data_IF_202012309277
#
_entry.id   IF_202012309277
#
_cell.length_a   1.000
_cell.length_b   1.000
_cell.length_c   1.000
_cell.angle_alpha   90.00
_cell.angle_beta   90.00
_cell.angle_gamma   90.00
#
_symmetry.space_group_name_H-M   'P 1'
#
loop_
_entity.id
_entity.type
_entity.pdbx_description
1 polymer ?
#
# COMPACT_ATOMS: atom_id res chain seq x y z
N UNK A 1 6.34 28.76 -29.88
CA UNK A 1 5.62 27.72 -29.35
C UNK A 1 5.71 26.30 -29.99
N UNK A 2 7.05 25.39 -29.80
CA UNK A 2 6.98 23.64 -30.58
C UNK A 2 6.64 23.22 -29.43
N UNK A 3 5.93 22.14 -29.09
CA UNK A 3 5.77 21.16 -28.61
C UNK A 3 6.70 20.05 -28.97
N UNK A 4 8.24 19.93 -28.31
CA UNK A 4 8.70 18.61 -28.79
C UNK A 4 7.88 17.86 -27.68
N UNK A 5 7.37 16.99 -28.54
CA UNK A 5 7.87 15.44 -27.62
C UNK A 5 8.57 14.65 -28.18
N UNK A 6 9.48 14.38 -26.78
CA UNK A 6 10.33 13.57 -27.07
C UNK A 6 9.86 12.10 -26.41
N UNK A 7 9.36 11.93 -27.34
CA UNK A 7 8.61 10.10 -27.30
C UNK A 7 10.03 9.55 -27.92
N UNK A 8 11.30 9.52 -26.97
CA UNK A 8 12.23 7.84 -27.82
C UNK A 8 12.18 7.15 -26.21
N UNK A 9 11.86 5.90 -26.28
CA UNK A 9 12.06 4.34 -25.85
C UNK A 9 12.26 4.65 -24.62
N UNK A 10 11.17 4.87 -23.75
CA UNK A 10 11.44 4.66 -22.52
C UNK A 10 10.15 4.22 -21.75
N UNK A 11 10.15 2.16 -21.79
CA UNK A 11 9.50 1.54 -20.39
C UNK A 11 8.90 2.72 -19.08
N UNK A 12 10.24 3.43 -18.93
CA UNK A 12 9.81 4.55 -17.65
C UNK A 12 8.96 5.56 -17.92
N UNK A 13 8.21 5.85 -19.17
CA UNK A 13 7.23 7.00 -19.34
C UNK A 13 6.09 6.71 -19.08
N UNK A 14 5.22 5.25 -19.17
CA UNK A 14 4.28 4.81 -18.56
C UNK A 14 3.83 4.84 -17.22
N UNK A 15 4.70 4.23 -16.84
CA UNK A 15 4.81 3.74 -15.22
C UNK A 15 4.70 5.20 -14.07
N UNK A 16 5.87 6.19 -14.64
CA UNK A 16 5.43 7.41 -14.71
C UNK A 16 4.11 8.60 -14.16
N UNK A 17 3.77 7.94 -16.16
CA UNK A 17 2.58 8.92 -16.37
C UNK A 17 1.52 8.39 -15.29
N UNK A 18 1.18 7.40 -15.31
CA UNK A 18 0.36 6.21 -14.23
C UNK A 18 0.50 7.10 -12.65
N UNK A 19 1.95 7.47 -12.06
CA UNK A 19 1.93 7.71 -11.20
C UNK A 19 1.75 9.45 -11.21
N UNK A 20 1.85 9.88 -11.85
CA UNK A 20 1.56 11.24 -11.73
C UNK A 20 0.09 11.93 -11.63
N UNK A 21 -0.61 10.73 -12.81
CA UNK A 21 -2.34 10.82 -13.05
C UNK A 21 -2.72 10.58 -11.72
N UNK A 22 -2.26 9.68 -11.15
CA UNK A 22 -2.73 8.99 -9.64
C UNK A 22 -2.77 10.54 -8.14
N UNK A 23 -1.35 10.56 -8.59
CA UNK A 23 -0.98 11.63 -7.45
C UNK A 23 -2.03 13.02 -7.89
N UNK A 24 -2.02 13.61 -9.15
CA UNK A 24 -2.88 14.71 -9.34
C UNK A 24 -4.15 14.59 -8.84
N UNK A 25 -5.23 12.93 -9.31
CA UNK A 25 -6.55 12.73 -9.24
C UNK A 25 -6.60 12.62 -7.73
N UNK A 26 -5.56 11.86 -7.04
CA UNK A 26 -5.85 11.56 -5.69
C UNK A 26 -5.97 13.31 -4.88
N UNK A 27 -4.75 13.98 -5.00
CA UNK A 27 -4.63 15.16 -4.79
C UNK A 27 -6.50 16.45 -4.23
N UNK A 28 -7.09 16.36 -5.79
CA UNK A 28 -7.95 16.77 -6.23
C UNK A 28 -9.52 15.81 -5.15
N UNK A 29 -9.29 14.62 -4.98
CA UNK A 29 -10.43 13.51 -3.93
C UNK A 29 -9.87 14.28 -3.07
N UNK A 30 -8.68 14.55 -1.96
CA UNK A 30 -8.65 15.18 -0.95
C UNK A 30 -8.94 16.20 -0.28
N UNK A 31 -8.64 16.88 -1.68
CA UNK A 31 -9.00 18.39 -1.30
C UNK A 31 -10.85 18.42 -0.96
N UNK A 32 -11.02 18.84 -0.03
CA UNK A 32 -12.37 19.14 0.99
C UNK A 32 -13.46 19.70 0.26
N UNK A 33 -13.19 20.70 -0.55
CA UNK A 33 -14.19 21.95 -0.87
C UNK A 33 -14.95 22.21 -2.01
N UNK A 34 -14.61 20.82 -3.25
CA UNK A 34 -15.58 21.42 -4.23
C UNK A 34 -16.60 20.23 -4.69
N UNK A 35 -17.55 20.57 -3.77
CA UNK A 35 -18.47 19.03 -3.96
C UNK A 35 -19.42 18.83 -5.24
N UNK A 36 -18.75 19.80 -6.83
CA UNK A 36 -19.21 19.86 -7.97
C UNK A 36 -18.76 19.10 -8.89
N UNK A 37 -17.22 18.48 -8.19
CA UNK A 37 -16.42 17.79 -9.56
C UNK A 37 -16.17 16.58 -9.07
N UNK A 38 -16.59 16.22 -7.94
CA UNK A 38 -16.19 14.46 -6.48
C UNK A 38 -16.46 13.65 -7.83
N UNK A 39 -17.91 13.37 -8.26
CA UNK A 39 -18.17 12.16 -9.17
C UNK A 39 -17.07 11.97 -10.17
N UNK A 40 -16.74 13.17 -11.23
CA UNK A 40 -16.15 12.73 -11.94
C UNK A 40 -14.25 12.44 -11.40
N UNK A 41 -14.42 13.17 -10.50
CA UNK A 41 -12.89 12.54 -9.88
C UNK A 41 -12.44 11.34 -9.11
N UNK A 42 -13.83 10.91 -8.35
CA UNK A 42 -13.89 9.53 -8.16
C UNK A 42 -13.81 8.75 -9.06
N UNK A 43 -14.67 8.70 -9.93
CA UNK A 43 -14.55 7.47 -11.17
C UNK A 43 -13.30 7.42 -11.87
N UNK A 44 -12.86 8.53 -12.37
CA UNK A 44 -11.44 8.83 -12.42
C UNK A 44 -10.07 7.94 -11.77
N UNK A 45 -10.06 8.56 -10.24
CA UNK A 45 -9.48 7.68 -9.34
C UNK A 45 -9.68 6.35 -9.36
N UNK A 46 -10.45 5.73 -9.35
CA UNK A 46 -11.37 4.53 -9.31
C UNK A 46 -10.41 3.68 -10.72
N UNK A 47 -10.74 4.19 -11.42
CA UNK A 47 -10.32 4.03 -13.06
C UNK A 47 -8.29 3.64 -13.25
N UNK A 48 -8.37 4.69 -12.23
CA UNK A 48 -6.16 4.64 -12.22
C UNK A 48 -5.78 3.54 -11.37
N UNK A 49 -6.59 3.38 -10.48
CA UNK A 49 -6.19 2.31 -8.97
C UNK A 49 -6.35 0.95 -9.32
N UNK A 50 -7.52 1.17 -10.80
CA UNK A 50 -7.58 -0.18 -11.21
C UNK A 50 -6.35 -1.18 -12.36
N UNK A 51 -5.92 0.04 -12.94
CA UNK A 51 -5.07 0.26 -13.90
C UNK A 51 -3.91 -0.25 -12.94
N UNK A 52 -3.35 0.54 -11.81
CA UNK A 52 -2.29 0.54 -10.62
C UNK A 52 -2.69 -1.30 -10.46
N UNK A 53 -3.47 -1.73 -10.32
CA UNK A 53 -4.21 -3.28 -9.37
C UNK A 53 -3.67 -3.97 -10.23
N UNK A 54 -4.01 -3.66 -12.18
CA UNK A 54 -3.61 -4.73 -13.04
C UNK A 54 -2.38 -4.79 -13.02
N UNK A 55 -0.92 -4.00 -13.02
CA UNK A 55 0.34 -3.77 -13.02
C UNK A 55 0.70 -4.40 -12.18
N UNK A 56 -0.25 -4.18 -10.63
CA UNK A 56 0.50 -5.10 -9.70
C UNK A 56 0.34 -6.40 -9.77
N UNK A 57 -0.55 -6.84 -10.04
CA UNK A 57 -0.86 -8.04 -9.70
C UNK A 57 0.07 -8.81 -10.85
N UNK A 58 -0.29 -8.04 -12.46
CA UNK A 58 1.08 -8.63 -13.47
C UNK A 58 1.96 -8.80 -12.90
N UNK A 59 2.48 -7.99 -12.21
CA UNK A 59 4.22 -8.30 -11.45
C UNK A 59 4.01 -8.79 -10.70
N UNK A 60 3.28 -9.22 -9.84
CA UNK A 60 2.90 -10.43 -8.32
C UNK A 60 3.00 -11.81 -9.17
N UNK A 61 2.44 -11.95 -10.47
CA UNK A 61 1.93 -13.15 -10.82
C UNK A 61 3.58 -13.39 -11.68
N UNK A 62 4.53 -12.82 -12.27
CA UNK A 62 5.61 -13.18 -12.56
C UNK A 62 6.32 -13.29 -11.84
N UNK A 63 6.51 -12.76 -10.72
CA UNK A 63 7.66 -12.42 -9.63
C UNK A 63 6.98 -14.55 -9.32
N UNK A 64 6.03 -14.60 -8.82
CA UNK A 64 5.72 -16.05 -8.36
C UNK A 64 6.09 -16.90 -9.23
N UNK A 65 5.36 -17.17 -10.08
CA UNK A 65 6.00 -17.95 -11.41
C UNK A 65 7.48 -17.90 -11.31
N UNK A 66 8.30 -17.15 -11.54
CA UNK A 66 9.73 -17.27 -11.38
C UNK A 66 10.08 -17.74 -9.81
N UNK A 67 9.70 -17.42 -9.09
CA UNK A 67 9.64 -17.74 -7.44
C UNK A 67 9.56 -19.85 -7.14
N UNK A 68 8.40 -20.14 -7.76
CA UNK A 68 7.91 -21.47 -8.05
C UNK A 68 8.88 -22.08 -8.81
N UNK A 69 9.20 -21.90 -10.02
CA UNK A 69 10.46 -21.72 -11.28
C UNK A 69 11.93 -22.15 -10.50
N UNK A 70 12.42 -21.47 -9.59
CA UNK A 70 13.63 -21.86 -8.92
C UNK A 70 13.21 -22.83 -7.90
N UNK A 71 12.03 -22.93 -7.61
CA UNK A 71 12.02 -23.32 -6.25
C UNK A 71 11.82 -25.04 -6.84
N UNK A 72 11.33 -25.33 -8.00
CA UNK A 72 11.33 -26.89 -8.49
C UNK A 72 12.80 -26.80 -9.54
N UNK A 73 13.57 -26.21 -9.32
CA UNK A 73 14.98 -26.39 -9.92
C UNK A 73 14.85 -26.83 -11.69
N UNK A 74 13.49 -26.37 -12.43
CA UNK A 74 13.40 -26.11 -13.39
C UNK A 74 13.77 -24.97 -14.20
N UNK A 75 14.39 -24.07 -13.45
CA UNK A 75 15.07 -22.67 -13.90
C UNK A 75 13.91 -21.79 -14.36
N UNK A 76 13.93 -20.74 -13.60
CA UNK A 76 13.09 -19.61 -13.86
C UNK A 76 14.11 -18.45 -14.25
N UNK A 77 13.27 -17.72 -15.02
CA UNK A 77 14.00 -16.38 -15.38
C UNK A 77 13.71 -15.05 -14.35
N UNK A 78 15.22 -15.29 -13.50
CA UNK A 78 15.18 -14.42 -12.78
C UNK A 78 15.60 -12.94 -13.16
N UNK A 79 16.17 -12.64 -14.24
CA UNK A 79 16.90 -11.30 -14.93
C UNK A 79 15.42 -10.73 -14.74
N UNK A 80 14.55 -11.39 -16.17
CA UNK A 80 13.40 -11.09 -16.26
C UNK A 80 12.20 -10.20 -15.30
N UNK A 81 11.80 -10.99 -14.06
CA UNK A 81 11.53 -10.74 -13.25
C UNK A 81 11.69 -9.55 -12.36
N UNK A 82 13.56 -9.73 -12.10
CA UNK A 82 14.12 -8.09 -11.28
C UNK A 82 14.16 -6.76 -12.24
N UNK A 83 14.24 -7.46 -14.01
CA UNK A 83 13.93 -6.24 -14.36
C UNK A 83 12.52 -5.44 -14.59
N UNK A 84 11.57 -6.31 -14.53
CA UNK A 84 9.92 -5.65 -13.90
C UNK A 84 9.96 -5.31 -12.97
N UNK A 85 10.61 -5.88 -11.96
CA UNK A 85 10.78 -4.81 -10.57
C UNK A 85 11.46 -3.21 -10.47
N UNK A 86 12.33 -3.64 -11.63
CA UNK A 86 13.47 -2.10 -11.12
C UNK A 86 12.30 -1.14 -12.26
N UNK A 87 12.03 -1.73 -13.62
CA UNK A 87 11.04 -0.75 -14.03
C UNK A 87 9.89 -0.09 -13.70
N UNK A 88 8.86 -0.97 -12.47
CA UNK A 88 8.15 -0.71 -11.64
C UNK A 88 8.40 0.06 -10.42
N UNK A 89 9.46 -0.03 -10.09
CA UNK A 89 10.18 0.55 -9.17
C UNK A 89 9.60 2.29 -8.90
N UNK A 90 9.17 3.35 -9.15
CA UNK A 90 8.87 4.62 -9.29
C UNK A 90 6.96 4.14 -8.63
N UNK A 91 6.29 2.40 -8.93
CA UNK A 91 5.34 2.74 -7.93
C UNK A 91 5.30 2.74 -6.40
N UNK A 92 6.19 2.74 -6.39
CA UNK A 92 6.89 2.58 -4.83
C UNK A 92 6.39 3.94 -4.30
N UNK A 93 6.34 5.22 -4.72
CA UNK A 93 6.03 6.54 -4.20
C UNK A 93 4.97 6.74 -4.33
N UNK A 94 3.86 5.89 -4.58
CA UNK A 94 2.64 5.68 -4.57
C UNK A 94 2.06 5.15 -3.54
N UNK A 95 2.76 4.30 -2.48
CA UNK A 95 2.41 4.26 -0.73
C UNK A 95 1.94 4.81 0.22
N UNK A 96 2.89 6.11 0.18
CA UNK A 96 2.18 6.84 0.73
C UNK A 96 0.56 7.67 0.73
N UNK A 97 0.33 7.70 -0.86
CA UNK A 97 -0.98 8.22 -1.13
C UNK A 97 -1.89 6.87 -0.79
N UNK A 98 -1.54 5.93 -1.40
CA UNK A 98 -2.68 4.46 -1.13
C UNK A 98 -3.11 5.02 0.40
N UNK A 99 -1.98 4.85 1.33
CA UNK A 99 -2.06 4.82 2.59
C UNK A 99 -3.39 5.72 3.19
N UNK A 100 -3.14 7.39 2.43
CA UNK A 100 -3.76 8.50 2.71
C UNK A 100 -5.22 8.49 1.92
N UNK A 101 -5.75 7.47 1.14
CA UNK A 101 -6.90 6.74 0.33
C UNK A 101 -7.94 5.94 1.42
N UNK A 102 -6.77 5.12 2.24
CA UNK A 102 -7.42 4.48 3.20
C UNK A 102 -8.77 4.59 4.15
N UNK A 103 -8.66 5.79 4.51
CA UNK A 103 -9.82 6.64 5.59
C UNK A 103 -11.28 7.24 4.50
N UNK A 104 -11.02 6.93 3.03
CA UNK A 104 -12.03 7.09 2.08
C UNK A 104 -13.63 6.53 2.73
N UNK A 105 -14.65 7.24 2.68
CA UNK A 105 -15.88 7.04 2.50
C UNK A 105 -16.23 5.95 1.81
N UNK A 106 -16.11 6.01 0.09
CA UNK A 106 -16.00 5.27 -0.81
C UNK A 106 -15.36 3.93 -0.34
N UNK A 107 -16.12 3.26 0.11
CA UNK A 107 -15.56 1.48 -0.62
C UNK A 107 -14.86 0.61 -1.26
N UNK A 108 -15.48 1.26 -2.43
CA UNK A 108 -14.17 0.95 -3.63
C UNK A 108 -12.94 1.20 -3.80
N UNK A 109 -12.89 2.72 -3.60
CA UNK A 109 -11.67 3.37 -3.03
C UNK A 109 -10.85 2.57 -2.26
N UNK A 110 -11.18 2.63 -0.77
CA UNK A 110 -11.00 1.81 0.10
C UNK A 110 -10.14 0.34 0.04
N UNK A 111 -10.60 -0.25 -1.25
CA UNK A 111 -10.77 -1.65 -1.21
C UNK A 111 -9.26 -1.87 -2.61
N UNK A 112 -9.82 -1.21 -3.62
CA UNK A 112 -8.89 -0.98 -4.67
C UNK A 112 -7.34 -0.61 -4.08
N UNK A 113 -7.68 0.70 -3.15
CA UNK A 113 -6.41 0.59 -2.32
C UNK A 113 -5.52 -0.34 -1.46
N UNK A 114 -6.35 -0.45 -0.67
CA UNK A 114 -5.83 -1.62 0.46
C UNK A 114 -5.27 -2.87 -0.20
N UNK A 115 -6.15 -3.47 -1.70
CA UNK A 115 -5.35 -4.32 -2.75
C UNK A 115 -3.63 -3.82 -3.32
N UNK A 116 -3.66 -2.75 -3.86
CA UNK A 116 -2.65 -1.90 -4.13
C UNK A 116 -1.68 -2.16 -3.20
N UNK A 117 -1.93 -1.57 -1.74
CA UNK A 117 -0.81 -1.68 -1.26
C UNK A 117 -0.10 -2.61 -0.73
N UNK A 118 -1.33 -3.64 -0.38
CA UNK A 118 -0.96 -4.88 0.20
C UNK A 118 -0.12 -5.84 -1.32
N UNK A 119 -0.01 -5.52 -2.22
CA UNK A 119 0.63 -5.87 -3.62
C UNK A 119 1.76 -5.05 -3.54
N UNK A 120 2.13 -3.86 -3.20
CA UNK A 120 3.44 -3.13 -3.23
C UNK A 120 4.35 -3.44 -2.06
N UNK A 121 3.45 -3.31 -0.88
CA UNK A 121 4.58 -3.91 0.48
C UNK A 121 4.85 -5.42 0.24
N UNK A 122 4.39 -6.22 -0.75
CA UNK A 122 4.70 -7.75 -1.08
C UNK A 122 6.13 -7.85 -2.01
N UNK A 123 5.57 -6.71 -3.17
CA UNK A 123 7.04 -6.60 -3.75
C UNK A 123 8.19 -5.90 -3.41
N UNK A 124 7.84 -4.74 -3.17
CA UNK A 124 8.72 -3.89 -2.64
C UNK A 124 8.94 -4.12 -1.28
N UNK A 125 8.59 -4.63 -0.18
CA UNK A 125 8.79 -4.68 0.94
C UNK A 125 8.11 -2.80 1.49
N UNK A 126 9.64 -2.36 2.34
CA UNK A 126 9.23 -1.36 3.39
C UNK A 126 10.26 -0.02 2.28
N UNK A 127 10.73 -0.81 1.26
CA UNK A 127 11.08 0.97 0.23
C UNK A 127 10.78 2.55 0.46
N UNK A 128 9.66 2.54 0.70
CA UNK A 128 9.15 3.80 0.88
C UNK A 128 9.57 4.16 1.76
N UNK A 129 9.96 5.35 2.34
CA UNK A 129 10.67 5.72 3.77
C UNK A 129 9.45 6.46 4.39
N UNK A 130 8.47 7.03 3.68
CA UNK A 130 7.22 7.97 4.14
C UNK A 130 6.28 7.07 4.54
N UNK A 131 6.51 5.69 3.97
CA UNK A 131 5.11 4.99 4.99
C UNK A 131 4.78 4.65 6.18
N UNK A 132 5.25 5.22 6.83
CA UNK A 132 5.34 5.47 8.35
C UNK A 132 5.58 6.72 8.77
N UNK A 133 5.39 7.61 8.14
CA UNK A 133 5.37 9.08 8.79
C UNK A 133 4.10 9.03 9.62
N UNK A 134 4.41 10.00 10.35
CA UNK A 134 2.62 10.50 11.46
C UNK A 134 1.30 10.51 10.48
N UNK A 135 1.77 11.12 9.27
CA UNK A 135 0.08 11.25 8.76
C UNK A 135 -0.21 10.06 8.12
N UNK A 136 0.49 9.25 8.20
CA UNK A 136 0.00 8.15 7.08
C UNK A 136 -0.02 6.62 8.64
N UNK A 137 0.68 6.66 9.53
CA UNK A 137 0.40 6.24 10.88
C UNK A 137 -1.06 6.44 11.16
N UNK A 138 -1.70 7.61 11.49
CA UNK A 138 -2.60 8.19 11.93
C UNK A 138 -4.09 7.71 10.67
N UNK A 139 -3.65 7.82 9.23
CA UNK A 139 -5.09 6.93 8.52
C UNK A 139 -4.98 5.77 8.68
N UNK A 140 -3.63 5.02 8.93
CA UNK A 140 -3.84 3.22 9.83
C UNK A 140 -4.51 3.74 10.72
N UNK A 141 -4.51 4.38 11.82
CA UNK A 141 -5.05 4.66 12.91
C UNK A 141 -6.69 4.54 13.15
N UNK A 142 -6.90 5.59 12.29
CA UNK A 142 -8.00 5.82 12.21
C UNK A 142 -9.19 4.79 11.04
N UNK A 143 -8.31 4.38 10.45
CA UNK A 143 -9.49 2.76 9.62
C UNK A 143 -9.23 1.54 10.66
N UNK A 144 -8.34 1.54 11.15
CA UNK A 144 -8.37 0.19 12.24
C UNK A 144 -9.58 0.78 13.30
N UNK A 145 -9.54 2.00 13.44
CA UNK A 145 -10.67 2.42 14.62
C UNK A 145 -11.79 2.36 14.15
N UNK A 146 -11.82 2.50 12.93
CA UNK A 146 -13.48 2.74 11.98
C UNK A 146 -13.58 1.25 12.33
N UNK A 147 -12.94 0.70 11.30
CA UNK A 147 -13.48 -0.74 10.69
C UNK A 147 -13.94 -1.48 11.80
N UNK A 148 -15.12 -2.39 11.06
CA UNK A 148 -15.18 -3.42 12.05
C UNK A 148 -14.71 -4.95 11.63
N UNK A 149 -14.83 -5.41 9.99
CA UNK A 149 -14.30 -6.34 9.70
C UNK A 149 -13.15 -6.24 10.20
N UNK A 150 -12.98 -7.75 10.51
CA UNK A 150 -11.95 -8.75 10.62
C UNK A 150 -10.98 -9.05 9.37
N UNK A 151 -11.50 -9.44 8.29
CA UNK A 151 -10.57 -10.22 7.27
C UNK A 151 -9.79 -8.27 6.58
N UNK A 152 -10.54 -7.27 6.84
CA UNK A 152 -10.29 -6.22 6.07
C UNK A 152 -9.15 -5.34 7.55
N UNK A 153 -9.35 -5.63 8.69
CA UNK A 153 -8.51 -5.30 9.69
C UNK A 153 -7.00 -6.11 9.55
N UNK A 154 -6.96 -8.01 9.24
CA UNK A 154 -6.01 -8.60 8.90
C UNK A 154 -5.16 -8.27 8.17
N UNK A 155 -6.23 -7.87 6.98
CA UNK A 155 -5.13 -7.55 5.69
C UNK A 155 -4.25 -6.11 6.51
N UNK A 156 -4.94 -4.72 6.74
CA UNK A 156 -4.15 -3.46 7.26
C UNK A 156 -3.23 -4.39 8.19
N UNK A 157 -3.01 -5.18 9.03
CA UNK A 157 -2.05 -5.27 10.44
C UNK A 157 -1.32 -6.19 9.12
N UNK A 158 -1.21 -6.75 8.25
CA UNK A 158 -0.25 -7.69 7.65
C UNK A 158 0.57 -6.33 6.77
N UNK A 159 -0.46 -5.47 6.47
CA UNK A 159 0.51 -4.65 5.71
C UNK A 159 1.33 -4.15 6.58
N UNK A 160 0.87 -3.30 7.42
CA UNK A 160 1.89 -2.88 8.79
C UNK A 160 2.87 -3.18 9.28
N UNK A 161 2.67 -4.39 9.60
CA UNK A 161 3.54 -5.98 10.03
C UNK A 161 4.38 -5.69 9.05
N UNK A 162 4.39 -6.01 7.46
CA UNK A 162 5.29 -6.11 6.28
C UNK A 162 6.00 -5.02 6.45
N UNK A 163 5.32 -3.47 6.54
CA UNK A 163 6.51 -2.05 6.72
C UNK A 163 7.34 -2.42 7.62
N UNK A 164 7.07 -2.57 8.93
CA UNK A 164 7.97 -2.27 10.13
C UNK A 164 8.92 -3.26 10.27
N UNK A 165 8.70 -4.74 9.31
CA UNK A 165 9.46 -5.71 9.36
C UNK A 165 10.58 -6.09 8.55
N UNK A 166 10.31 -5.09 7.52
CA UNK A 166 11.06 -5.30 6.76
C UNK A 166 12.49 -3.63 6.13
N UNK A 167 11.85 -2.54 7.11
CA UNK A 167 12.70 -2.19 7.09
C UNK A 167 12.71 -1.33 8.58
N UNK A 168 14.18 -0.87 9.19
CA UNK A 168 14.24 -0.95 10.46
C UNK A 168 13.90 0.63 11.32
N UNK A 169 13.81 1.31 9.98
CA UNK A 169 13.51 3.49 9.75
C UNK A 169 12.11 3.09 10.49
N UNK A 170 11.23 1.97 9.40
CA UNK A 170 9.79 2.34 9.98
C UNK A 170 9.47 1.91 11.77
N UNK A 171 9.76 1.09 11.25
CA UNK A 171 9.87 0.56 13.21
C UNK A 171 10.42 1.44 14.32
N UNK A 172 11.06 2.21 13.73
CA UNK A 172 11.78 3.53 14.62
C UNK A 172 11.24 4.76 14.45
N UNK A 173 10.34 4.68 13.19
CA UNK A 173 9.42 5.57 13.56
C UNK A 173 8.15 5.42 14.12
N UNK A 174 7.84 4.11 14.27
CA UNK A 174 6.60 3.74 14.85
C UNK A 174 6.79 4.16 16.12
N UNK A 175 7.71 3.58 16.56
CA UNK A 175 8.03 3.71 17.76
C UNK A 175 7.67 5.28 18.52
N UNK A 176 8.53 5.58 17.94
CA UNK A 176 8.75 7.12 18.32
C UNK A 176 7.64 8.33 17.66
N UNK A 177 7.00 8.06 17.05
CA UNK A 177 5.83 9.05 16.21
C UNK A 177 4.59 8.62 16.07
N UNK A 178 4.44 7.12 16.36
CA UNK A 178 3.39 6.60 16.18
C UNK A 178 2.43 6.49 17.10
N UNK A 179 1.85 6.92 18.38
CA UNK A 179 1.39 7.06 19.76
C UNK A 179 0.29 6.07 19.04
N UNK A 180 -0.53 7.07 18.29
CA UNK A 180 -1.90 6.96 17.58
C UNK A 180 -1.96 5.24 17.17
N UNK A 181 -1.25 5.14 16.44
CA UNK A 181 -1.56 3.82 15.82
C UNK A 181 -1.05 2.74 17.04
N UNK A 182 -0.16 2.96 17.91
CA UNK A 182 0.31 1.69 18.58
C UNK A 182 -0.84 1.45 19.89
N UNK A 183 -1.41 2.57 20.44
CA UNK A 183 -2.58 2.95 21.22
C UNK A 183 -4.05 1.60 19.99
N UNK A 184 -4.05 1.90 19.70
CA UNK A 184 -5.05 1.50 18.48
C UNK A 184 -4.74 -0.58 18.29
N UNK A 185 -3.59 -0.53 18.31
CA UNK A 185 -2.65 -2.07 18.34
C UNK A 185 -2.90 -2.91 19.87
N UNK A 186 -2.44 -2.05 20.39
CA UNK A 186 -2.60 -2.22 22.02
C UNK A 186 -4.00 -2.74 22.28
N UNK A 187 -5.01 -1.80 21.96
CA UNK A 187 -6.44 -2.25 22.25
C UNK A 187 -6.87 -3.58 21.05
N UNK A 188 -6.29 -3.79 20.27
CA UNK A 188 -6.62 -4.98 19.23
C UNK A 188 -6.02 -5.93 19.92
N UNK A 189 -4.74 -6.09 20.63
CA UNK A 189 -3.99 -6.77 21.13
C UNK A 189 -4.70 -7.56 22.37
N UNK A 190 -5.54 -6.64 22.83
CA UNK A 190 -6.46 -7.25 24.39
C UNK A 190 -7.95 -7.62 23.82
N UNK A 191 -8.28 -7.82 22.74
CA UNK A 191 -10.09 -7.90 22.35
C UNK A 191 -9.94 -9.23 22.23
N UNK A 192 -9.42 -10.37 22.39
CA UNK A 192 -9.33 -11.76 21.51
C UNK A 192 -10.83 -12.43 22.50
N UNK A 193 -11.43 -12.01 22.03
CA UNK A 193 -13.34 -12.81 22.38
C UNK A 193 -13.53 -14.00 21.94
N UNK A 194 -13.13 -13.78 20.47
CA UNK A 194 -13.40 -15.51 19.48
C UNK A 194 -12.22 -15.53 18.62
N UNK A 195 -12.45 -16.31 17.76
CA UNK A 195 -11.17 -17.61 17.27
C UNK A 195 -10.86 -16.27 15.78
N UNK A 196 -11.59 -15.54 15.58
CA UNK A 196 -11.20 -14.73 14.25
C UNK A 196 -10.44 -12.93 15.08
N UNK A 197 -11.11 -13.22 16.18
CA UNK A 197 -10.08 -12.17 17.01
C UNK A 197 -8.89 -12.38 17.45
N UNK A 198 -8.86 -13.43 17.40
CA UNK A 198 -7.05 -13.66 18.23
C UNK A 198 -6.59 -13.56 17.15
N UNK A 199 -6.90 -13.58 15.96
CA UNK A 199 -5.97 -13.94 13.98
C UNK A 199 -5.52 -12.27 14.24
N UNK A 200 -6.40 -11.18 14.62
CA UNK A 200 -6.53 -10.01 14.62
C UNK A 200 -5.35 -9.46 16.09
N UNK A 201 -5.74 -9.90 17.25
CA UNK A 201 -4.90 -9.50 18.29
C UNK A 201 -3.38 -10.21 18.32
N UNK A 202 -3.32 -11.62 17.61
CA UNK A 202 -1.92 -11.99 17.33
C UNK A 202 -1.33 -10.68 16.88
N UNK A 203 -1.98 -10.60 15.19
CA UNK A 203 -1.05 -10.21 14.36
C UNK A 203 -0.68 -8.03 14.92
N UNK A 204 -1.60 -7.87 15.76
CA UNK A 204 -1.00 -6.40 16.84
C UNK A 204 -0.27 -6.62 17.64
N UNK A 205 -0.36 -7.80 18.46
CA UNK A 205 0.55 -7.93 19.72
C UNK A 205 1.99 -8.25 19.09
N UNK A 206 2.12 -9.10 17.61
CA UNK A 206 3.45 -9.42 16.87
C UNK A 206 4.18 -7.97 16.50
N UNK A 207 3.26 -7.04 15.80
CA UNK A 207 3.46 -5.48 15.75
C UNK A 207 4.01 -4.73 16.87
N UNK A 208 3.51 -4.38 17.98
CA UNK A 208 4.12 -4.03 18.95
C UNK A 208 5.17 -4.28 19.58
N UNK A 209 5.65 -6.00 19.26
CA UNK A 209 6.97 -6.47 19.78
C UNK A 209 8.29 -5.85 18.73
N UNK A 210 7.75 -5.79 17.76
CA UNK A 210 8.81 -5.08 16.65
C UNK A 210 9.43 -3.77 17.02
N UNK A 211 8.63 -3.09 17.97
CA UNK A 211 9.33 -1.90 18.52
C UNK A 211 9.10 -1.85 20.16
N UNK A 212 9.26 -3.06 20.97
CA UNK A 212 9.41 -3.07 22.21
C UNK A 212 8.44 -2.66 23.34
N UNK A 213 7.18 -3.03 22.81
CA UNK A 213 6.08 -3.15 23.57
C UNK A 213 5.38 -5.00 23.63
#
# INVERSE_FOLDING_TARGET
>A
MKIHYHLKDDPVGLVHHICNLLIETAALYLEVDNKSNIKTANGLLLSLLDILHCMLIYTANVIRMTLQAQKSGTGGDTQAAEDLLLINKPLTDLISLLIQLLPSDDTEIYETASKCLSLMVQLYGGDNLDSMSPENMDSFAEVLKSKRDLKQQKLLLRIIKRLVTSNKKHSESLKNDGDSLIHILERLAQTASSHADIAVASLAFEILRTVGR
#
